data_IF_903072321259
#
_entry.id   IF_903072321259
#
_cell.length_a   1.000
_cell.length_b   1.000
_cell.length_c   1.000
_cell.angle_alpha   90.00
_cell.angle_beta   90.00
_cell.angle_gamma   90.00
#
_symmetry.space_group_name_H-M   'P 1'
#
loop_
_entity.id
_entity.type
_entity.pdbx_description
1 polymer ?
#
# COMPACT_ATOMS: atom_id res chain seq x y z
N UNK A 1 14.36 -7.29 2.07
CA UNK A 1 13.86 -7.51 0.98
C UNK A 1 12.66 -6.70 1.01
N UNK A 2 12.28 -5.51 0.75
CA UNK A 2 10.79 -4.79 0.78
C UNK A 2 10.43 -4.88 -0.82
N UNK A 3 10.09 -5.98 -1.09
CA UNK A 3 9.86 -6.18 -2.92
C UNK A 3 8.75 -4.95 -3.09
N UNK A 4 7.81 -4.47 -2.59
CA UNK A 4 6.87 -3.41 -2.89
C UNK A 4 7.00 -1.84 -2.64
N UNK A 5 8.22 -1.86 -1.89
CA UNK A 5 8.68 -0.57 -1.36
C UNK A 5 9.28 0.29 -2.85
N UNK A 6 8.17 1.87 -3.26
CA UNK A 6 8.94 2.40 -4.40
C UNK A 6 7.57 1.82 -5.60
N UNK A 7 7.10 0.78 -5.47
CA UNK A 7 5.82 0.52 -6.51
C UNK A 7 4.50 1.01 -6.22
N UNK A 8 3.64 0.98 -7.26
CA UNK A 8 2.46 1.50 -7.29
C UNK A 8 1.73 0.29 -7.11
N UNK A 9 0.78 0.23 -5.69
CA UNK A 9 -0.02 -0.61 -5.41
C UNK A 9 -1.25 -0.52 -5.49
N UNK A 10 -2.18 -1.31 -5.40
CA UNK A 10 -3.66 -1.56 -5.37
C UNK A 10 -3.96 -1.72 -4.55
N UNK A 11 -5.36 -1.46 -3.10
CA UNK A 11 -5.46 -2.33 -2.60
C UNK A 11 -7.01 -2.20 -2.28
N UNK A 12 -7.57 -3.63 -2.01
CA UNK A 12 -8.30 -4.58 -2.89
C UNK A 12 -9.46 -4.50 -0.93
N UNK A 13 -9.60 -3.71 -0.58
CA UNK A 13 -10.84 -3.36 0.66
C UNK A 13 -11.77 -3.77 0.44
N UNK A 14 -12.94 -4.93 1.14
CA UNK A 14 -14.29 -5.29 0.67
C UNK A 14 -15.03 -4.05 0.55
N UNK A 15 -15.11 -2.72 1.06
CA UNK A 15 -15.65 -2.00 0.95
C UNK A 15 -15.37 -0.39 0.20
N UNK A 16 -14.00 -0.70 -0.23
CA UNK A 16 -13.47 0.32 -1.18
C UNK A 16 -11.79 -0.08 -1.52
N UNK A 17 -11.31 0.24 -2.76
CA UNK A 17 -10.47 -0.25 -3.37
C UNK A 17 -9.78 1.30 -3.51
N UNK A 18 -8.48 0.89 -3.29
CA UNK A 18 -7.14 2.76 -3.14
C UNK A 18 -5.86 2.17 -3.48
N UNK A 19 -6.13 3.19 -4.54
CA UNK A 19 -4.76 3.22 -4.91
C UNK A 19 -3.60 4.21 -4.72
N UNK A 20 -2.26 3.77 -4.39
CA UNK A 20 -1.36 4.24 -4.04
C UNK A 20 0.16 3.96 -4.02
N UNK A 21 1.07 4.80 -4.10
CA UNK A 21 2.09 3.94 -3.69
C UNK A 21 3.01 4.04 -2.51
N UNK A 22 3.57 2.63 -2.51
CA UNK A 22 3.91 2.28 -1.32
C UNK A 22 5.34 2.57 -1.10
N UNK A 23 5.12 3.58 0.09
CA UNK A 23 6.07 4.46 0.43
C UNK A 23 7.37 3.65 1.62
N UNK A 24 6.80 3.22 2.84
CA UNK A 24 7.36 2.60 3.76
C UNK A 24 6.83 1.25 4.30
N UNK A 25 7.18 0.42 4.77
CA UNK A 25 6.50 -0.10 6.10
C UNK A 25 7.04 -0.22 7.79
N UNK A 26 5.67 -0.12 8.28
CA UNK A 26 6.36 0.18 9.74
C UNK A 26 6.95 -1.23 10.41
N UNK A 27 7.40 -0.99 11.40
CA UNK A 27 8.18 -2.17 12.32
C UNK A 27 7.09 -3.42 12.58
N UNK A 28 5.54 -2.60 12.70
CA UNK A 28 4.48 -3.66 13.48
C UNK A 28 3.74 -4.56 11.97
N UNK A 29 4.61 -4.29 10.33
CA UNK A 29 3.94 -5.22 9.11
C UNK A 29 3.15 -4.25 8.48
N UNK A 30 3.08 -3.52 9.21
CA UNK A 30 1.65 -2.67 8.34
C UNK A 30 2.59 -1.75 7.71
N UNK A 31 1.54 -1.82 6.03
CA UNK A 31 1.95 -1.46 4.81
C UNK A 31 2.04 0.06 4.65
N UNK A 32 2.57 1.42 4.52
CA UNK A 32 2.45 2.59 4.27
C UNK A 32 2.17 3.00 2.97
N UNK A 33 0.70 3.43 2.46
CA UNK A 33 1.03 4.14 1.08
C UNK A 33 0.81 5.42 1.36
N UNK A 34 1.29 6.08 0.09
CA UNK A 34 0.61 7.69 0.22
C UNK A 34 -0.23 7.49 -1.39
N UNK A 35 -1.58 8.25 -0.96
CA UNK A 35 -2.54 8.24 -1.37
C UNK A 35 -2.63 9.28 -1.94
N UNK A 36 -2.16 10.47 -3.10
CA UNK A 36 -2.93 11.48 -3.38
C UNK A 36 -2.38 12.77 -2.16
N UNK A 37 -1.05 12.70 -1.64
CA UNK A 37 -0.70 13.43 -0.80
C UNK A 37 -0.93 12.92 0.73
N UNK A 38 -1.46 12.23 1.03
CA UNK A 38 -2.19 11.62 2.12
C UNK A 38 -1.55 10.27 2.09
N UNK A 39 -0.92 9.95 3.77
CA UNK A 39 -0.43 8.86 3.95
C UNK A 39 -1.53 7.78 4.73
N UNK A 40 -1.46 6.74 4.27
CA UNK A 40 -2.65 5.82 4.84
C UNK A 40 -1.96 4.79 5.31
N UNK A 41 -1.83 3.99 6.49
CA UNK A 41 -1.19 2.86 6.72
C UNK A 41 -1.94 1.80 7.14
N UNK A 42 -2.03 0.80 6.38
CA UNK A 42 -2.71 -0.69 5.86
C UNK A 42 -1.78 -1.84 7.11
N UNK A 43 -3.01 -2.02 7.83
CA UNK A 43 -2.62 -3.16 8.51
C UNK A 43 -2.92 -4.63 8.09
N UNK A 44 -3.89 -4.32 7.67
CA UNK A 44 -4.93 -5.56 6.74
C UNK A 44 -5.88 -5.13 5.56
N UNK A 45 -5.23 -5.54 4.19
CA UNK A 45 -6.34 -5.84 3.64
C UNK A 45 -5.93 -6.47 2.57
N UNK A 46 -5.86 -7.19 1.42
CA UNK A 46 -5.66 -7.63 -0.26
C UNK A 46 -4.60 -6.53 -0.97
N UNK A 47 -3.29 -6.26 -0.82
CA UNK A 47 -2.44 -5.80 -1.52
C UNK A 47 -2.01 -6.33 -2.62
N UNK A 48 -2.81 -5.46 -3.90
CA UNK A 48 -1.99 -6.42 -5.26
C UNK A 48 -1.08 -4.93 -5.82
N UNK A 49 0.22 -5.77 -5.89
CA UNK A 49 1.02 -4.39 -6.91
C UNK A 49 0.50 -4.41 -8.43
N UNK A 50 0.12 -3.15 -9.07
CA UNK A 50 0.14 -2.84 -10.42
C UNK A 50 1.32 -2.53 -10.83
N UNK A 51 2.72 -3.83 -11.49
CA UNK A 51 3.39 -3.41 -12.63
C UNK A 51 2.72 -3.05 -13.52
N UNK A 52 2.84 -1.74 -14.60
CA UNK A 52 2.88 -1.88 -15.20
C UNK A 52 3.70 -2.33 -16.34
#
# INVERSE_FOLDING_TARGET
YSALLGYQVRLLSPSQELEGKAVDIDPDGALVLECRGSRVRISAGEVSVVKD
#
